data_IF_617379663127
#
_entry.id   IF_617379663127
#
_cell.length_a   1.000
_cell.length_b   1.000
_cell.length_c   1.000
_cell.angle_alpha   90.00
_cell.angle_beta   90.00
_cell.angle_gamma   90.00
#
_symmetry.space_group_name_H-M   'P 1'
#
loop_
_entity.id
_entity.type
_entity.pdbx_description
1 polymer ?
#
# COMPACT_ATOMS: atom_id res chain seq x y z
N UNK A 1 5.20 0.63 28.02
CA UNK A 1 4.45 -0.50 28.74
C UNK A 1 5.40 -2.16 27.79
N UNK A 2 5.58 -3.08 28.30
CA UNK A 2 5.71 -4.30 27.23
C UNK A 2 4.41 -5.36 27.27
N UNK A 3 4.00 -5.58 26.30
CA UNK A 3 3.09 -6.72 26.06
C UNK A 3 3.74 -7.98 26.18
N UNK A 4 2.21 -9.10 26.67
CA UNK A 4 3.16 -9.90 26.82
C UNK A 4 2.51 -10.82 26.00
N UNK A 5 1.47 -10.89 24.82
CA UNK A 5 0.64 -11.66 23.57
C UNK A 5 1.60 -12.39 22.96
N UNK A 6 1.67 -13.69 23.23
CA UNK A 6 3.16 -14.10 22.63
C UNK A 6 2.50 -14.41 21.02
N UNK A 7 1.15 -14.49 20.85
CA UNK A 7 0.37 -14.57 19.50
C UNK A 7 0.01 -13.65 18.83
N UNK A 8 -0.20 -13.75 17.65
CA UNK A 8 -0.35 -12.85 16.62
C UNK A 8 -2.00 -11.88 16.90
N UNK A 9 -2.75 -12.96 17.71
CA UNK A 9 -4.07 -12.80 18.74
C UNK A 9 -4.29 -13.36 19.80
N UNK A 10 -4.95 -12.61 20.40
CA UNK A 10 -4.78 -13.12 22.53
C UNK A 10 -6.37 -13.71 22.61
N UNK A 11 -5.72 -14.87 23.07
CA UNK A 11 -6.65 -15.97 23.36
C UNK A 11 -7.97 -15.83 24.15
N UNK A 12 -8.24 -14.49 24.68
CA UNK A 12 -9.45 -14.24 25.15
C UNK A 12 -10.29 -13.51 23.57
N UNK A 13 -9.44 -12.93 23.27
CA UNK A 13 -10.26 -12.02 21.48
C UNK A 13 -10.70 -13.19 20.36
N UNK A 14 -9.36 -14.14 20.50
CA UNK A 14 -10.24 -15.10 19.87
C UNK A 14 -11.15 -15.85 19.76
N UNK A 15 -11.40 -16.25 21.32
CA UNK A 15 -12.99 -16.83 21.61
C UNK A 15 -13.57 -16.33 21.97
N UNK A 16 -13.59 -14.48 22.22
CA UNK A 16 -14.71 -13.50 21.85
C UNK A 16 -15.53 -13.57 20.31
N UNK A 17 -14.26 -13.48 19.09
CA UNK A 17 -14.95 -13.71 18.29
C UNK A 17 -14.82 -14.74 17.31
N UNK A 18 -14.75 -15.73 18.28
CA UNK A 18 -15.59 -17.07 17.68
C UNK A 18 -16.99 -17.49 18.17
N UNK A 19 -17.57 -16.84 19.30
CA UNK A 19 -18.66 -17.48 20.10
C UNK A 19 -19.80 -15.90 19.18
N UNK A 20 -18.69 -14.83 19.19
CA UNK A 20 -19.90 -13.68 18.68
C UNK A 20 -19.85 -13.80 16.88
N UNK A 21 -19.24 -14.58 16.16
CA UNK A 21 -19.39 -14.80 15.06
C UNK A 21 -18.65 -13.72 14.26
N UNK A 22 -18.02 -13.32 14.78
CA UNK A 22 -16.63 -11.83 14.54
C UNK A 22 -15.81 -12.44 13.78
N UNK A 23 -15.60 -13.86 13.44
CA UNK A 23 -14.13 -14.35 12.55
C UNK A 23 -14.06 -14.17 11.25
N UNK A 24 -12.84 -13.35 10.31
CA UNK A 24 -12.60 -13.19 9.69
C UNK A 24 -12.47 -14.10 8.46
N UNK A 25 -13.06 -14.72 7.62
CA UNK A 25 -13.08 -15.61 6.51
C UNK A 25 -11.51 -15.99 6.42
N UNK A 26 -10.44 -14.86 6.34
CA UNK A 26 -9.20 -15.25 6.76
C UNK A 26 -8.88 -16.19 7.62
N UNK A 27 -9.34 -16.21 8.72
CA UNK A 27 -8.92 -16.57 10.51
C UNK A 27 -9.84 -18.03 10.65
N UNK A 28 -11.19 -18.54 9.70
CA UNK A 28 -11.61 -19.55 9.62
C UNK A 28 -11.03 -20.97 9.55
N UNK A 29 -10.80 -21.99 10.03
CA UNK A 29 -10.66 -23.13 9.88
C UNK A 29 -10.89 -23.90 8.92
N UNK A 30 -10.14 -24.56 8.21
CA UNK A 30 -10.64 -25.68 6.95
C UNK A 30 -11.84 -26.04 7.34
N UNK A 31 -12.96 -26.29 5.99
CA UNK A 31 -14.02 -27.62 6.45
C UNK A 31 -15.13 -26.57 7.52
N UNK A 32 -15.08 -25.65 8.22
CA UNK A 32 -16.09 -24.52 9.24
C UNK A 32 -16.79 -23.83 7.84
N UNK A 33 -17.93 -23.67 8.44
CA UNK A 33 -19.32 -22.79 7.38
C UNK A 33 -19.05 -21.56 8.42
N UNK A 34 -19.63 -20.27 7.60
CA UNK A 34 -19.69 -19.32 8.82
C UNK A 34 -20.80 -19.05 9.45
N UNK A 35 -21.87 -20.16 9.53
CA UNK A 35 -23.01 -20.16 10.26
C UNK A 35 -22.47 -21.05 11.55
N UNK A 36 -20.77 -21.87 11.96
CA UNK A 36 -20.51 -22.43 12.66
C UNK A 36 -19.07 -22.48 12.39
N UNK A 37 -18.21 -20.86 12.50
CA UNK A 37 -17.41 -20.55 12.14
C UNK A 37 -16.09 -20.90 13.30
N UNK A 38 -15.27 -22.02 13.05
CA UNK A 38 -13.90 -22.28 14.67
C UNK A 38 -12.95 -21.45 14.18
N UNK A 39 -12.30 -21.02 14.94
CA UNK A 39 -11.25 -19.94 14.84
C UNK A 39 -9.77 -21.17 14.74
N UNK A 40 -8.74 -20.73 13.76
CA UNK A 40 -7.50 -21.48 13.30
C UNK A 40 -6.93 -20.42 14.38
N UNK A 41 -6.32 -20.60 15.47
CA UNK A 41 -5.54 -20.10 16.20
C UNK A 41 -4.07 -19.40 15.59
N UNK A 42 -3.55 -20.62 14.38
CA UNK A 42 -2.45 -19.78 13.31
C UNK A 42 -2.77 -18.53 12.57
N UNK A 43 -4.05 -18.46 12.26
CA UNK A 43 -4.46 -17.91 11.82
C UNK A 43 -4.54 -16.30 12.05
N UNK A 44 -5.40 -16.37 12.87
CA UNK A 44 -6.00 -14.95 13.92
C UNK A 44 -5.23 -14.14 13.90
N UNK A 45 -5.64 -12.92 13.81
CA UNK A 45 -4.87 -11.74 13.85
C UNK A 45 -5.43 -10.69 15.13
N UNK A 46 -5.11 -9.61 15.54
CA UNK A 46 -5.62 -8.76 16.68
C UNK A 46 -6.42 -8.22 15.72
N UNK A 47 -7.32 -7.47 16.55
CA UNK A 47 -8.44 -6.43 15.43
C UNK A 47 -8.08 -4.71 15.78
N UNK A 48 -8.03 -4.30 14.84
CA UNK A 48 -7.88 -2.89 15.13
C UNK A 48 -9.42 -2.62 16.34
N UNK A 49 -8.82 -2.10 17.82
CA UNK A 49 -10.06 -1.58 18.71
C UNK A 49 -9.97 0.17 18.98
N UNK A 50 -11.22 0.68 18.18
CA UNK A 50 -10.81 2.13 18.65
C UNK A 50 -10.67 2.78 20.40
N UNK A 51 -9.57 3.37 20.47
CA UNK A 51 -9.13 3.60 21.90
C UNK A 51 -10.73 4.48 22.01
N UNK A 52 -10.99 3.95 23.58
CA UNK A 52 -12.34 4.75 24.08
C UNK A 52 -11.79 5.55 25.59
N UNK A 53 -12.39 6.31 25.74
CA UNK A 53 -12.12 7.50 26.66
C UNK A 53 -12.34 6.86 27.87
N UNK A 54 -11.52 6.31 28.82
CA UNK A 54 -11.53 5.73 30.40
C UNK A 54 -11.35 4.31 30.31
N UNK A 55 -10.85 3.73 28.60
CA UNK A 55 -10.40 1.99 28.75
C UNK A 55 -9.43 2.31 28.17
N UNK A 56 -8.31 2.25 29.50
CA UNK A 56 -7.10 2.12 29.36
C UNK A 56 -6.73 0.56 28.76
N UNK A 57 -5.65 0.85 27.84
CA UNK A 57 -5.18 -0.78 26.95
C UNK A 57 -4.25 -0.90 27.69
N UNK A 58 -4.10 -1.35 28.80
CA UNK A 58 -2.83 -1.79 29.90
C UNK A 58 -2.95 -2.98 30.39
N UNK A 59 -4.02 -3.95 29.75
CA UNK A 59 -3.71 -5.22 29.82
C UNK A 59 -2.35 -6.25 29.46
N UNK A 60 -1.63 -6.35 29.94
CA UNK A 60 -0.27 -6.23 28.91
C UNK A 60 -0.45 -8.20 28.05
N UNK A 61 -1.51 -8.84 28.59
CA UNK A 61 -2.16 -10.04 28.20
C UNK A 61 -2.60 -10.00 26.91
N UNK A 62 -2.91 -8.66 26.51
CA UNK A 62 -3.85 -8.32 25.08
C UNK A 62 -2.86 -7.41 24.30
N UNK A 63 -1.51 -6.67 24.70
CA UNK A 63 -0.31 -6.32 23.83
C UNK A 63 0.90 -6.90 23.46
N UNK A 64 1.14 -6.93 22.01
CA UNK A 64 1.84 -8.39 21.48
C UNK A 64 3.10 -7.20 21.77
N UNK A 65 4.41 -8.03 21.74
CA UNK A 65 5.61 -7.58 22.17
C UNK A 65 6.39 -7.24 20.34
N UNK A 66 7.29 -6.39 20.33
CA UNK A 66 8.00 -5.75 19.28
C UNK A 66 7.92 -7.10 18.49
N UNK A 67 8.78 -8.18 18.39
CA UNK A 67 9.00 -9.46 17.94
C UNK A 67 7.87 -10.21 17.11
N UNK A 68 6.86 -10.48 18.07
CA UNK A 68 5.76 -11.03 17.67
C UNK A 68 4.72 -9.92 16.41
N UNK A 69 4.86 -8.80 17.07
CA UNK A 69 4.25 -7.63 15.96
C UNK A 69 5.23 -8.08 14.75
N UNK A 70 6.45 -7.88 14.63
CA UNK A 70 7.08 -8.02 13.52
C UNK A 70 6.96 -9.64 12.44
N UNK A 71 6.41 -10.42 13.45
CA UNK A 71 6.28 -11.65 12.95
C UNK A 71 4.69 -11.67 12.62
N UNK A 72 4.00 -11.04 13.18
CA UNK A 72 2.76 -10.68 12.39
C UNK A 72 2.42 -9.98 11.24
N UNK A 73 3.52 -8.95 10.34
CA UNK A 73 3.59 -8.33 9.81
C UNK A 73 4.13 -9.33 8.64
N UNK A 74 4.72 -10.19 9.08
CA UNK A 74 5.64 -10.88 8.34
C UNK A 74 4.58 -12.09 7.91
N UNK A 75 3.57 -12.51 8.64
CA UNK A 75 2.63 -13.15 8.25
C UNK A 75 1.58 -12.59 7.22
N UNK A 76 0.81 -11.18 7.68
CA UNK A 76 0.28 -10.36 6.92
C UNK A 76 0.85 -10.47 4.90
N UNK A 77 1.79 -9.77 5.24
CA UNK A 77 2.70 -10.01 3.72
C UNK A 77 3.12 -11.34 3.26
N UNK A 78 3.40 -12.21 3.47
CA UNK A 78 4.16 -13.70 2.93
C UNK A 78 3.38 -14.28 3.03
N UNK A 79 1.89 -14.51 3.60
CA UNK A 79 1.18 -15.65 3.31
C UNK A 79 -0.62 -15.14 3.36
N UNK A 80 -0.69 -13.93 4.39
CA UNK A 80 -2.77 -12.96 3.41
C UNK A 80 -2.20 -12.40 1.96
N UNK A 81 -1.03 -11.48 1.68
CA UNK A 81 -1.19 -10.69 0.47
C UNK A 81 -0.96 -11.71 -0.83
N UNK A 82 -0.67 -13.09 -0.02
CA UNK A 82 -0.26 -14.07 -1.13
C UNK A 82 -1.81 -14.98 -1.39
N UNK A 83 -3.02 -14.95 -0.96
CA UNK A 83 -3.95 -15.45 -1.21
C UNK A 83 -4.65 -15.25 -2.59
N UNK A 84 -5.45 -16.23 -2.91
CA UNK A 84 -6.36 -15.99 -4.18
C UNK A 84 -7.40 -15.65 -3.99
N UNK A 85 -7.38 -14.19 -3.24
CA UNK A 85 -8.52 -13.61 -2.97
C UNK A 85 -8.66 -12.36 -3.75
N UNK A 86 -9.83 -11.45 -3.83
CA UNK A 86 -10.05 -9.81 -4.79
C UNK A 86 -9.26 -9.15 -3.80
N UNK A 87 -8.14 -8.17 -4.57
CA UNK A 87 -7.42 -7.48 -3.24
C UNK A 87 -7.75 -6.27 -2.55
N UNK A 88 -9.35 -6.49 -2.64
CA UNK A 88 -9.89 -5.32 -1.28
C UNK A 88 -10.58 -6.24 -0.31
N UNK A 89 -10.69 -7.80 -0.44
CA UNK A 89 -10.50 -8.60 0.59
C UNK A 89 -9.38 -8.46 1.65
N UNK A 90 -8.57 -8.98 0.69
CA UNK A 90 -7.37 -8.74 0.97
C UNK A 90 -6.62 -7.41 1.77
N UNK A 91 -7.20 -6.30 1.03
CA UNK A 91 -6.77 -4.89 1.61
C UNK A 91 -7.13 -4.70 2.90
N UNK A 92 -8.44 -4.98 2.97
CA UNK A 92 -9.66 -4.96 4.34
C UNK A 92 -9.11 -5.08 5.64
N UNK A 93 -8.83 -6.54 5.55
CA UNK A 93 -8.37 -7.43 6.78
C UNK A 93 -6.77 -7.12 7.02
N UNK A 94 -5.81 -6.74 5.89
CA UNK A 94 -4.13 -6.33 6.44
C UNK A 94 -4.55 -4.74 6.87
N UNK A 95 -5.20 -4.06 6.23
CA UNK A 95 -5.53 -2.29 6.27
C UNK A 95 -6.04 -2.53 8.24
N UNK A 96 -6.82 -3.72 8.43
CA UNK A 96 -7.54 -3.41 9.82
C UNK A 96 -6.31 -4.14 10.82
N UNK A 97 -5.75 -5.16 10.46
CA UNK A 97 -4.91 -5.69 11.59
C UNK A 97 -3.29 -4.94 11.15
N UNK A 98 -3.25 -4.47 10.48
CA UNK A 98 -1.59 -3.91 10.89
C UNK A 98 -2.03 -2.19 11.26
N UNK A 99 -3.13 -1.63 11.49
CA UNK A 99 -3.67 -0.38 12.61
C UNK A 99 -3.41 -0.68 13.98
N UNK A 100 -4.31 -2.38 14.15
CA UNK A 100 -3.80 -3.39 15.52
C UNK A 100 -2.17 -2.84 15.88
N UNK A 101 -1.55 -3.40 14.54
CA UNK A 101 -0.09 -3.55 14.73
C UNK A 101 0.37 -2.31 15.11
N UNK A 102 -0.31 -1.43 14.70
CA UNK A 102 0.54 0.35 14.84
C UNK A 102 -0.06 0.57 16.45
N UNK A 103 -1.51 0.21 16.67
CA UNK A 103 -1.67 0.46 17.94
C UNK A 103 -1.03 -0.05 19.06
N UNK A 104 -0.59 -1.58 19.05
CA UNK A 104 0.32 -2.14 20.40
C UNK A 104 1.96 -1.48 20.43
N UNK A 105 2.36 -0.94 19.28
CA UNK A 105 3.62 -0.21 18.34
C UNK A 105 3.71 1.21 19.67
N UNK A 106 2.77 1.97 19.39
CA UNK A 106 1.84 2.94 20.42
C UNK A 106 2.10 2.76 21.91
N UNK A 107 1.32 2.30 22.15
CA UNK A 107 0.89 1.79 23.74
C UNK A 107 2.31 1.19 24.64
N UNK A 108 3.38 0.58 23.63
CA UNK A 108 4.35 0.57 24.23
C UNK A 108 5.70 1.29 23.83
N UNK A 109 5.31 2.18 23.14
CA UNK A 109 6.07 3.70 22.57
C UNK A 109 7.37 2.98 21.92
N UNK A 110 7.05 2.39 21.10
CA UNK A 110 8.76 1.42 20.20
C UNK A 110 8.95 2.27 19.17
N UNK A 111 10.31 2.19 19.93
CA UNK A 111 11.45 3.45 18.85
C UNK A 111 11.99 2.52 18.13
N UNK A 112 12.14 0.88 18.18
CA UNK A 112 13.34 0.08 18.32
C UNK A 112 13.49 -0.71 16.35
N UNK A 113 14.37 -1.20 15.87
CA UNK A 113 14.20 -1.89 14.83
C UNK A 113 12.89 -2.46 14.34
N UNK A 114 12.40 -3.08 14.75
CA UNK A 114 10.97 -3.64 14.71
C UNK A 114 10.14 -2.65 14.14
N UNK A 115 9.88 -2.12 15.25
CA UNK A 115 8.94 -0.77 14.95
C UNK A 115 9.46 -0.02 13.45
N UNK A 116 10.58 0.36 13.19
CA UNK A 116 11.34 0.79 11.49
C UNK A 116 10.38 -0.45 10.74
N UNK A 117 11.13 -1.74 10.99
CA UNK A 117 10.52 -2.96 9.87
C UNK A 117 9.20 -2.81 9.13
N UNK A 118 8.47 -3.04 10.90
CA UNK A 118 6.91 -2.43 10.45
C UNK A 118 6.77 -1.63 9.69
N UNK A 119 6.86 -0.31 10.20
CA UNK A 119 6.20 0.75 9.08
C UNK A 119 6.95 0.96 7.83
N UNK A 120 8.15 0.19 7.46
CA UNK A 120 8.59 -0.04 6.26
C UNK A 120 7.62 -0.71 5.46
N UNK A 121 7.26 -1.73 5.76
CA UNK A 121 6.11 -2.83 5.32
C UNK A 121 4.59 -2.11 5.24
N UNK A 122 4.17 -1.49 6.29
CA UNK A 122 3.25 -0.78 6.55
C UNK A 122 3.21 0.13 5.28
N UNK A 123 3.80 0.91 5.04
CA UNK A 123 4.17 1.83 4.07
C UNK A 123 4.12 1.47 2.31
N UNK A 124 4.81 0.57 2.15
CA UNK A 124 5.33 -0.06 1.01
C UNK A 124 3.51 -0.83 0.85
N UNK A 125 2.78 -1.49 1.84
CA UNK A 125 1.44 -1.78 1.32
C UNK A 125 0.16 -1.25 1.35
N UNK A 126 0.75 0.14 2.45
CA UNK A 126 -0.53 1.72 1.55
C UNK A 126 -0.13 1.98 0.24
N UNK A 127 0.95 2.17 0.08
CA UNK A 127 1.29 2.75 -1.56
C UNK A 127 0.89 1.83 -2.64
N UNK A 128 1.03 0.46 -2.15
CA UNK A 128 0.82 -0.71 -3.71
C UNK A 128 -0.40 -0.48 -3.61
N UNK A 129 -1.47 -0.57 -2.54
CA UNK A 129 -2.99 -0.89 -2.31
C UNK A 129 -3.53 0.82 -3.34
N UNK A 130 -2.81 1.93 -3.09
CA UNK A 130 -3.39 2.97 -3.59
C UNK A 130 -3.27 2.64 -5.29
N UNK A 131 -2.05 2.05 -5.53
CA UNK A 131 -2.07 1.64 -7.42
C UNK A 131 -3.22 0.25 -7.56
N UNK A 132 -3.03 -0.55 -6.23
CA UNK A 132 -3.99 -1.63 -7.45
C UNK A 132 -5.72 -1.48 -6.86
N UNK A 133 -6.16 -0.50 -6.04
CA UNK A 133 -7.32 -0.21 -5.85
C UNK A 133 -7.53 1.23 -6.53
N UNK A 134 -6.69 1.53 -7.47
CA UNK A 134 -7.01 2.95 -7.98
C UNK A 134 -8.03 3.06 -8.40
N UNK A 135 -8.67 2.44 -9.44
CA UNK A 135 -9.96 2.24 -10.42
C UNK A 135 -11.23 1.74 -9.20
N UNK A 136 -10.91 1.48 -8.20
CA UNK A 136 -12.08 1.12 -7.01
C UNK A 136 -13.04 2.24 -6.53
N UNK A 137 -14.30 1.83 -6.29
CA UNK A 137 -15.34 2.76 -6.06
C UNK A 137 -15.36 2.85 -4.94
N UNK A 138 -15.59 4.49 -4.41
CA UNK A 138 -15.58 4.87 -2.55
C UNK A 138 -15.69 3.48 -2.20
N UNK A 139 -17.26 2.74 -2.63
CA UNK A 139 -17.79 2.08 -1.04
C UNK A 139 -16.62 0.59 -0.99
N UNK A 140 -15.61 0.50 -1.70
CA UNK A 140 -14.99 -0.93 -1.89
C UNK A 140 -13.45 -0.58 -1.47
N UNK A 141 -12.79 0.92 -1.86
CA UNK A 141 -11.91 1.62 -1.19
C UNK A 141 -11.24 3.34 -0.95
N UNK A 142 -11.72 3.70 -0.21
CA UNK A 142 -11.68 4.75 0.31
C UNK A 142 -10.05 4.98 0.65
N UNK A 143 -9.68 5.92 -0.95
CA UNK A 143 -8.47 6.20 -1.31
C UNK A 143 -7.83 7.36 -0.21
N UNK A 144 -8.61 8.17 0.23
CA UNK A 144 -8.60 9.25 1.65
C UNK A 144 -7.94 8.68 2.51
N UNK A 145 -8.34 7.99 3.37
CA UNK A 145 -8.27 6.96 4.55
C UNK A 145 -7.23 6.05 3.83
N UNK A 146 -6.51 5.56 3.14
CA UNK A 146 -5.68 4.56 3.06
C UNK A 146 -4.47 5.62 2.89
N UNK A 147 -4.70 6.97 2.00
CA UNK A 147 -3.35 8.12 2.31
C UNK A 147 -3.51 8.92 3.58
N UNK A 148 -4.44 9.02 4.07
CA UNK A 148 -4.15 9.46 5.34
C UNK A 148 -3.08 8.20 6.50
N UNK A 149 -3.35 7.02 6.39
CA UNK A 149 -2.80 6.12 7.13
C UNK A 149 -1.16 5.78 6.28
N UNK A 150 -0.77 6.15 4.91
CA UNK A 150 0.50 5.95 4.31
C UNK A 150 1.17 7.14 4.70
N UNK A 151 0.60 8.45 5.18
CA UNK A 151 1.35 9.88 5.74
C UNK A 151 1.61 9.64 7.13
N UNK A 152 0.77 9.04 7.53
CA UNK A 152 0.85 8.62 9.40
C UNK A 152 2.17 7.53 9.56
N UNK A 153 2.04 6.47 8.92
CA UNK A 153 3.25 5.58 8.58
C UNK A 153 4.81 6.14 8.30
N UNK A 154 4.33 6.94 7.16
CA UNK A 154 5.90 8.17 6.58
C UNK A 154 6.30 8.41 7.94
N UNK A 155 5.56 9.34 8.25
CA UNK A 155 6.12 10.71 8.83
C UNK A 155 6.28 10.00 10.76
N UNK A 156 5.61 8.69 10.89
CA UNK A 156 6.69 7.86 12.31
C UNK A 156 7.70 7.48 11.43
N UNK A 157 7.87 6.18 10.64
CA UNK A 157 9.37 6.17 9.87
C UNK A 157 10.16 7.12 10.16
N UNK A 158 9.87 8.09 9.30
CA UNK A 158 10.95 9.57 9.23
C UNK A 158 11.66 9.84 10.71
N UNK A 159 10.59 10.20 11.30
CA UNK A 159 11.00 9.87 12.66
C UNK A 159 11.93 9.00 13.58
N UNK A 160 11.37 8.00 13.27
CA UNK A 160 12.24 7.07 13.76
C UNK A 160 13.70 6.83 13.25
N UNK A 161 14.06 7.34 12.05
CA UNK A 161 15.17 7.14 11.53
C UNK A 161 15.83 8.56 11.62
N UNK A 162 15.46 10.04 12.40
CA UNK A 162 15.83 10.54 12.90
C UNK A 162 16.57 10.59 14.25
N UNK A 163 15.63 9.52 14.93
CA UNK A 163 16.02 9.21 16.37
C UNK A 163 16.99 8.45 16.24
N UNK A 164 17.06 7.25 15.59
CA UNK A 164 17.86 6.57 15.27
C UNK A 164 19.02 6.10 15.09
N UNK A 165 19.27 7.44 13.95
CA UNK A 165 20.45 7.92 12.77
C UNK A 165 20.00 6.89 11.80
N UNK A 166 21.10 6.90 10.87
CA UNK A 166 21.48 6.50 9.47
C UNK A 166 21.50 5.01 9.80
N UNK A 167 21.00 4.37 10.22
CA UNK A 167 21.20 2.71 10.68
C UNK A 167 20.20 2.16 9.73
N UNK A 168 19.34 2.35 8.72
CA UNK A 168 18.50 1.27 8.25
C UNK A 168 19.28 1.65 6.64
N UNK A 169 19.42 0.45 6.18
CA UNK A 169 19.75 0.07 4.63
C UNK A 169 18.72 0.68 3.45
N UNK A 170 17.21 0.59 4.01
CA UNK A 170 16.13 1.02 3.56
C UNK A 170 15.78 2.68 3.43
N UNK A 171 16.39 3.21 4.27
CA UNK A 171 16.35 4.61 4.51
C UNK A 171 16.69 5.32 3.42
N UNK A 172 17.31 5.21 2.61
CA UNK A 172 17.33 6.11 1.41
C UNK A 172 15.94 5.56 0.45
N UNK A 173 15.59 4.28 0.14
CA UNK A 173 14.23 4.53 -0.16
C UNK A 173 12.93 5.07 0.29
N UNK A 174 12.76 5.36 1.44
CA UNK A 174 11.70 5.18 2.39
C UNK A 174 12.09 7.33 2.10
N UNK A 175 12.96 7.78 2.36
CA UNK A 175 12.99 9.19 2.24
C UNK A 175 12.74 9.77 0.48
N UNK A 176 13.49 8.70 -0.59
CA UNK A 176 12.50 9.13 -1.60
C UNK A 176 11.10 8.79 -1.94
N UNK A 177 10.80 7.89 -1.19
CA UNK A 177 9.36 7.80 -1.58
C UNK A 177 8.52 8.83 -0.41
N UNK A 178 8.97 9.54 0.59
CA UNK A 178 7.98 10.14 1.45
C UNK A 178 8.15 12.00 0.13
N UNK A 179 9.29 11.78 -0.55
CA UNK A 179 9.19 13.25 -1.61
C UNK A 179 8.01 12.46 -2.90
N UNK A 180 8.17 11.83 -3.03
CA UNK A 180 7.77 11.42 -4.79
C UNK A 180 6.10 11.25 -3.84
N UNK A 181 5.78 10.35 -2.79
CA UNK A 181 4.21 10.54 -2.25
C UNK A 181 3.91 11.98 -2.09
N UNK A 182 4.83 13.01 -1.65
CA UNK A 182 4.02 14.54 -1.63
C UNK A 182 5.06 15.09 -2.95
N UNK A 183 5.02 14.88 -4.19
CA UNK A 183 5.20 15.79 -4.90
C UNK A 183 4.75 17.25 -4.95
N UNK A 184 5.86 18.05 -4.55
CA UNK A 184 5.52 19.47 -5.07
C UNK A 184 5.06 20.00 -3.76
N UNK A 185 5.28 19.04 -2.47
CA UNK A 185 4.73 19.97 -1.36
C UNK A 185 5.86 20.52 -0.43
N UNK A 186 5.58 21.59 0.01
CA UNK A 186 6.95 22.35 0.72
C UNK A 186 7.41 21.90 1.56
N UNK A 187 6.29 20.91 2.65
CA UNK A 187 7.00 20.04 4.35
C UNK A 187 7.84 19.35 3.59
N UNK A 188 7.35 18.17 1.88
CA UNK A 188 8.57 17.59 1.67
C UNK A 188 10.15 18.02 0.99
N UNK A 189 9.59 18.95 0.62
CA UNK A 189 10.93 20.02 -0.01
C UNK A 189 12.02 20.80 0.72
N UNK A 190 11.27 21.24 2.11
CA UNK A 190 12.23 21.50 3.25
C UNK A 190 12.60 20.41 3.61
N UNK A 191 11.71 19.66 4.55
CA UNK A 191 12.76 18.42 4.82
C UNK A 191 13.97 17.63 4.16
N UNK A 192 13.65 17.57 2.60
CA UNK A 192 14.74 17.28 1.56
C UNK A 192 16.78 18.30 2.11
N UNK A 193 16.03 19.20 2.41
CA UNK A 193 17.26 20.45 2.27
C UNK A 193 17.75 20.29 3.99
N UNK A 194 16.53 20.04 5.03
CA UNK A 194 17.21 19.50 6.24
C UNK A 194 18.21 17.96 6.45
N UNK A 195 17.98 16.90 5.43
CA UNK A 195 18.79 15.77 5.24
C UNK A 195 20.18 16.35 5.75
N UNK A 196 20.83 15.40 5.93
CA UNK A 196 22.27 14.77 5.99
C UNK A 196 22.81 14.91 4.93
N UNK A 197 24.05 15.08 4.60
CA UNK A 197 24.46 15.43 3.23
C UNK A 197 25.21 13.95 2.38
N UNK A 198 24.89 12.94 3.29
CA UNK A 198 25.47 11.62 2.55
C UNK A 198 23.85 11.53 2.16
N UNK A 199 22.57 11.36 2.51
CA UNK A 199 21.67 10.93 2.18
C UNK A 199 21.04 11.80 0.88
N UNK A 200 21.31 13.08 0.67
CA UNK A 200 20.92 14.08 -0.16
C UNK A 200 22.15 13.87 -1.70
N UNK A 201 22.99 13.38 -1.32
CA UNK A 201 23.82 12.46 -1.89
C UNK A 201 23.59 11.32 -3.09
N UNK A 202 22.09 10.63 -2.07
CA UNK A 202 22.19 9.40 -3.00
C UNK A 202 21.37 9.49 -4.10
N UNK A 203 21.27 8.27 -5.00
CA UNK A 203 21.09 8.63 -6.05
C UNK A 203 19.28 8.93 -6.53
N UNK A 204 18.49 7.77 -6.00
CA UNK A 204 17.31 7.74 -5.40
C UNK A 204 16.64 9.39 -4.82
N UNK A 205 17.03 9.35 -3.59
CA UNK A 205 16.53 10.75 -2.98
C UNK A 205 16.63 12.21 -3.75
N UNK A 206 17.84 11.97 -4.56
CA UNK A 206 18.19 12.98 -5.05
C UNK A 206 17.20 13.41 -6.22
N UNK A 207 17.07 12.41 -7.64
CA UNK A 207 16.30 11.61 -8.25
C UNK A 207 14.28 12.14 -7.36
N UNK A 208 14.32 11.90 -6.91
CA UNK A 208 13.03 12.08 -6.17
C UNK A 208 13.16 13.61 -5.82
N UNK A 209 13.61 14.42 -5.07
CA UNK A 209 13.47 16.18 -5.40
C UNK A 209 12.98 16.40 -6.58
N UNK A 210 14.24 16.39 -7.20
CA UNK A 210 14.61 16.79 -8.72
C UNK A 210 13.31 16.67 -9.21
N UNK A 211 12.27 15.76 -9.27
CA UNK A 211 10.97 15.25 -9.70
C UNK A 211 10.23 16.11 -8.90
N UNK A 212 9.96 15.73 -7.91
CA UNK A 212 9.25 17.15 -6.62
C UNK A 212 9.34 18.56 -7.24
N UNK A 213 10.82 18.81 -7.60
CA UNK A 213 10.70 19.97 -8.11
C UNK A 213 10.39 20.63 -9.46
N UNK A 214 10.24 19.54 -10.63
CA UNK A 214 9.97 19.67 -11.30
C UNK A 214 8.54 19.84 -11.45
N UNK A 215 8.18 18.98 -10.89
CA UNK A 215 6.40 18.98 -10.40
C UNK A 215 5.66 20.63 -10.21
N UNK A 216 6.53 20.90 -8.85
CA UNK A 216 6.15 22.21 -8.19
C UNK A 216 6.61 23.49 -9.58
N UNK A 217 7.18 23.16 -10.42
CA UNK A 217 7.76 24.00 -11.18
C UNK A 217 6.92 23.69 -12.81
N UNK A 218 5.54 23.03 -12.78
CA UNK A 218 4.70 22.75 -13.68
C UNK A 218 5.47 22.10 -14.78
N UNK A 219 6.53 21.36 -14.90
CA UNK A 219 7.49 20.98 -16.18
C UNK A 219 6.98 19.27 -16.27
N UNK A 220 5.97 19.45 -16.32
CA UNK A 220 5.14 17.64 -16.59
C UNK A 220 6.05 17.00 -17.69
N UNK A 221 6.91 17.69 -18.62
CA UNK A 221 7.56 16.68 -19.59
C UNK A 221 9.26 16.17 -18.41
N UNK A 222 9.45 16.88 -17.82
CA UNK A 222 10.64 16.43 -17.05
C UNK A 222 10.31 15.14 -16.38
N UNK A 223 9.30 15.79 -15.28
CA UNK A 223 8.44 14.90 -14.57
C UNK A 223 8.41 13.34 -14.95
N UNK A 224 7.27 13.21 -16.52
CA UNK A 224 7.25 11.69 -17.06
C UNK A 224 8.18 11.12 -17.64
N UNK A 225 9.56 11.94 -17.73
CA UNK A 225 10.79 11.65 -18.10
C UNK A 225 11.67 10.83 -17.18
N UNK A 226 11.35 11.47 -15.94
CA UNK A 226 12.53 11.08 -15.19
C UNK A 226 10.89 10.06 -14.22
N UNK A 227 10.23 9.30 -14.08
CA UNK A 227 9.16 8.75 -13.84
C UNK A 227 9.44 7.50 -15.24
N UNK A 228 9.64 7.24 -16.34
CA UNK A 228 9.99 6.48 -17.09
C UNK A 228 11.49 5.73 -16.58
N UNK A 229 12.24 6.30 -15.66
CA UNK A 229 13.27 5.88 -15.35
C UNK A 229 13.44 5.74 -13.71
N UNK A 230 12.18 5.17 -13.04
CA UNK A 230 11.90 4.81 -11.60
C UNK A 230 12.54 3.48 -11.68
N UNK A 231 13.20 2.71 -11.00
CA UNK A 231 13.49 1.47 -10.94
C UNK A 231 12.98 1.16 -9.79
N UNK A 232 12.42 1.22 -9.15
CA UNK A 232 11.27 1.05 -7.75
C UNK A 232 10.08 1.06 -8.19
N UNK A 233 9.12 -0.28 -8.11
CA UNK A 233 8.05 -0.13 -7.92
C UNK A 233 7.19 0.58 -7.49
N UNK A 234 7.86 0.36 -6.17
CA UNK A 234 7.06 1.43 -5.00
C UNK A 234 7.11 3.04 -5.24
N UNK A 235 8.10 3.41 -6.29
CA UNK A 235 8.26 4.71 -6.48
C UNK A 235 7.44 5.25 -7.55
N UNK A 236 7.16 3.89 -8.50
CA UNK A 236 6.18 4.30 -9.62
C UNK A 236 4.82 4.44 -8.97
N UNK A 237 4.60 3.91 -8.41
CA UNK A 237 2.88 3.83 -7.11
C UNK A 237 3.30 5.09 -6.64
N UNK A 238 3.89 5.07 -6.06
CA UNK A 238 4.02 6.52 -4.90
C UNK A 238 3.82 7.79 -5.99
N UNK A 239 4.52 8.01 -7.09
CA UNK A 239 4.02 8.93 -7.77
C UNK A 239 2.60 8.69 -8.85
N UNK A 240 2.59 7.39 -9.22
CA UNK A 240 0.80 7.45 -9.79
C UNK A 240 -0.24 7.93 -8.88
N UNK A 241 -0.03 8.29 -8.30
CA UNK A 241 -1.59 8.79 -7.39
C UNK A 241 -2.00 10.22 -7.77
N UNK A 242 -0.65 11.47 -7.96
CA UNK A 242 -0.78 12.40 -8.83
C UNK A 242 -0.66 12.49 -10.52
N UNK A 243 -0.95 11.28 -10.76
CA UNK A 243 -1.00 10.93 -12.63
C UNK A 243 -2.00 12.33 -13.14
N UNK A 244 -3.48 12.17 -12.31
CA UNK A 244 -4.15 12.76 -13.34
C UNK A 244 -4.36 14.21 -12.99
N UNK A 245 -3.19 14.93 -11.71
CA UNK A 245 -2.63 16.57 -12.00
C UNK A 245 -1.66 16.45 -13.01
N UNK A 246 -1.22 15.68 -13.44
CA UNK A 246 -0.21 15.71 -14.23
C UNK A 246 -0.19 15.82 -15.63
N UNK A 247 -1.50 14.92 -15.55
CA UNK A 247 -2.10 14.90 -16.92
C UNK A 247 -3.04 16.23 -17.31
N UNK A 248 -3.43 16.64 -16.23
CA UNK A 248 -4.42 17.88 -16.23
C UNK A 248 -3.37 18.90 -17.01
N UNK A 249 -2.56 19.30 -16.05
CA UNK A 249 -1.43 19.97 -15.96
C UNK A 249 -0.72 19.92 -17.97
N UNK A 250 -0.32 19.07 -18.19
CA UNK A 250 -0.21 18.94 -19.18
C UNK A 250 -0.66 19.25 -20.67
N UNK A 251 -1.83 18.74 -20.33
CA UNK A 251 -3.49 18.81 -21.26
C UNK A 251 -3.19 20.75 -21.05
N UNK A 252 -3.70 21.06 -19.94
CA UNK A 252 -3.45 22.63 -20.30
C UNK A 252 -2.28 23.96 -20.76
N UNK A 253 -1.05 23.18 -20.13
CA UNK A 253 -0.14 23.36 -20.89
C UNK A 253 0.39 23.47 -22.56
N UNK A 254 -0.54 22.38 -23.28
CA UNK A 254 -0.33 22.32 -24.51
C UNK A 254 -1.58 22.76 -25.04
N UNK A 255 -2.85 22.79 -24.27
CA UNK A 255 -3.79 23.39 -24.84
C UNK A 255 -3.66 24.98 -25.45
N UNK A 256 -2.75 25.84 -24.39
CA UNK A 256 -2.58 27.36 -24.03
C UNK A 256 -1.47 27.37 -25.08
N UNK A 257 -0.25 26.44 -25.55
CA UNK A 257 1.04 27.04 -26.04
C UNK A 257 0.90 26.14 -27.61
N UNK A 258 0.32 25.21 -27.91
CA UNK A 258 -0.50 24.75 -29.16
C UNK A 258 -1.15 25.11 -29.74
N UNK A 259 -2.25 25.97 -29.53
CA UNK A 259 -3.63 26.56 -29.47
C UNK A 259 -3.72 27.25 -31.13
N UNK A 260 -4.18 26.16 -31.74
CA UNK A 260 -4.62 26.52 -33.60
C UNK A 260 -5.97 25.89 -33.99
N UNK A 261 -6.77 26.32 -34.76
CA UNK A 261 -8.19 26.29 -35.68
C UNK A 261 -7.51 25.36 -36.46
N UNK A 262 -6.41 25.14 -36.79
CA UNK A 262 -6.24 24.72 -38.32
C UNK A 262 -4.65 23.40 -38.33
N UNK A 263 -4.78 23.33 -36.86
CA UNK A 263 -3.73 22.16 -36.80
C UNK A 263 -4.43 20.86 -35.76
N UNK A 264 -3.94 20.24 -35.95
CA UNK A 264 -3.91 18.68 -35.13
C UNK A 264 -2.85 18.34 -34.17
N UNK A 265 -2.90 17.59 -33.06
CA UNK A 265 -1.67 16.84 -32.40
C UNK A 265 -1.93 14.93 -32.57
N UNK A 266 -0.69 14.53 -32.92
CA UNK A 266 -1.56 12.96 -33.25
C UNK A 266 -1.88 12.56 -31.86
N UNK A 267 -2.85 11.86 -31.71
CA UNK A 267 -3.52 11.42 -30.52
C UNK A 267 -2.82 9.94 -30.07
N UNK A 268 -2.02 9.62 -30.76
CA UNK A 268 -0.94 8.41 -30.37
C UNK A 268 0.26 8.93 -29.51
N UNK A 269 0.78 9.72 -30.40
CA UNK A 269 2.06 10.92 -29.26
C UNK A 269 1.39 11.48 -28.30
N UNK A 270 0.15 11.89 -28.12
CA UNK A 270 -0.23 12.27 -26.97
C UNK A 270 -0.62 11.11 -25.75
N UNK A 271 -0.73 9.85 -26.27
CA UNK A 271 -1.41 8.83 -25.69
C UNK A 271 -0.15 8.45 -24.72
N UNK A 272 1.23 8.28 -25.67
CA UNK A 272 2.68 7.84 -25.30
C UNK A 272 3.27 9.18 -24.01
N UNK A 273 3.02 10.31 -24.49
CA UNK A 273 3.32 11.20 -24.01
C UNK A 273 3.15 11.28 -22.29
N UNK A 274 1.70 11.42 -21.99
CA UNK A 274 0.66 11.03 -20.83
C UNK A 274 0.73 10.18 -20.19
N UNK A 275 1.90 8.68 -20.39
CA UNK A 275 1.09 7.26 -20.00
C UNK A 275 0.17 6.93 -20.22
N UNK A 276 -0.98 7.28 -21.04
CA UNK A 276 -2.15 6.44 -20.93
C UNK A 276 -2.03 5.47 -21.74
N UNK A 277 -2.95 4.37 -21.59
CA UNK A 277 -3.15 3.16 -21.87
C UNK A 277 -4.17 3.21 -23.90
N UNK A 278 -4.94 3.82 -23.99
CA UNK A 278 -5.11 3.61 -25.35
C UNK A 278 -5.40 5.10 -25.59
N UNK A 279 -5.23 5.15 -27.60
CA UNK A 279 -6.34 6.76 -27.83
C UNK A 279 -7.21 6.91 -27.12
N UNK A 280 -8.51 6.04 -27.66
CA UNK A 280 -9.65 6.16 -26.74
C UNK A 280 -9.76 6.94 -25.33
N UNK A 281 -9.13 6.23 -24.62
CA UNK A 281 -9.15 6.83 -22.98
C UNK A 281 -8.28 7.94 -22.81
N UNK A 282 -7.46 8.33 -24.06
CA UNK A 282 -6.46 9.73 -24.17
C UNK A 282 -8.00 11.06 -25.18
N UNK A 283 -8.78 10.04 -25.71
CA UNK A 283 -9.96 10.94 -26.56
C UNK A 283 -11.12 11.50 -25.24
N UNK A 284 -11.36 10.61 -24.32
CA UNK A 284 -11.98 10.74 -23.07
C UNK A 284 -11.75 11.53 -22.35
N UNK A 285 -10.66 11.50 -22.14
CA UNK A 285 -9.86 12.75 -21.12
C UNK A 285 -9.53 13.75 -21.60
N UNK A 286 -9.64 13.97 -23.02
CA UNK A 286 -9.63 15.43 -23.86
C UNK A 286 -10.77 16.02 -23.93
N UNK A 287 -11.67 15.41 -24.26
CA UNK A 287 -12.74 15.96 -24.74
C UNK A 287 -13.88 15.72 -23.24
N UNK A 288 -13.25 15.12 -21.53
CA UNK A 288 -13.71 15.91 -20.35
C UNK A 288 -13.15 17.24 -20.07
N UNK A 289 -11.97 17.15 -20.28
CA UNK A 289 -11.09 18.57 -20.21
C UNK A 289 -11.42 19.58 -21.19
N UNK A 290 -12.72 19.59 -22.39
CA UNK A 290 -12.99 20.27 -23.42
C UNK A 290 -11.63 20.77 -24.74
N UNK A 291 -10.61 19.75 -24.77
CA UNK A 291 -9.91 19.72 -25.63
C UNK A 291 -10.78 18.92 -26.81
N UNK A 292 -10.72 19.60 -28.50
CA UNK A 292 -11.73 19.13 -29.17
C UNK A 292 -10.57 17.55 -29.54
N UNK A 293 -11.27 16.70 -30.31
CA UNK A 293 -11.09 15.64 -31.08
C UNK A 293 -11.38 15.31 -32.60
N UNK A 294 -10.39 15.50 -33.31
CA UNK A 294 -10.60 15.41 -35.24
C UNK A 294 -10.36 14.37 -35.63
N UNK A 295 -10.22 12.77 -35.56
CA UNK A 295 -10.05 11.41 -36.14
C UNK A 295 -8.97 11.19 -35.13
N UNK A 296 -7.93 10.84 -35.85
CA UNK A 296 -6.70 10.53 -35.09
C UNK A 296 -5.60 11.75 -34.56
N UNK A 297 -6.46 13.29 -34.78
CA UNK A 297 -6.13 14.47 -34.33
C UNK A 297 -6.46 14.97 -33.15
N UNK A 298 -5.49 15.65 -31.89
CA UNK A 298 -6.60 16.05 -31.16
C UNK A 298 -5.65 17.91 -31.48
N UNK A 299 -7.07 18.91 -31.36
CA UNK A 299 -7.10 20.29 -31.37
C UNK A 299 -7.15 21.27 -30.23
N UNK A 300 -5.83 21.66 -30.10
CA UNK A 300 -5.95 22.17 -29.45
C UNK A 300 -6.12 24.05 -29.17
N UNK A 301 -7.26 24.34 -28.22
CA UNK A 301 -7.55 25.50 -28.31
C UNK A 301 -8.14 26.33 -26.90
N UNK A 302 -6.88 27.66 -26.82
CA UNK A 302 -7.33 28.12 -25.77
C UNK A 302 -8.23 28.29 -24.57
N UNK A 303 -9.17 28.73 -25.21
CA UNK A 303 -10.59 29.33 -24.87
C UNK A 303 -11.36 27.90 -24.72
N UNK A 304 -11.59 27.26 -24.57
CA UNK A 304 -12.15 26.17 -24.45
C UNK A 304 -12.05 24.84 -22.82
N UNK A 305 -10.58 24.87 -22.49
CA UNK A 305 -10.18 23.93 -21.07
C UNK A 305 -11.16 24.37 -20.39
N UNK A 306 -11.70 23.14 -19.80
CA UNK A 306 -12.14 23.13 -18.33
C UNK A 306 -11.17 22.61 -17.44
N UNK A 307 -10.86 23.38 -15.99
CA UNK A 307 -10.24 23.13 -14.80
C UNK A 307 -10.87 22.06 -13.98
N UNK A 308 -12.00 22.03 -13.99
CA UNK A 308 -12.81 21.72 -12.63
C UNK A 308 -13.05 20.09 -12.65
N UNK A 309 -12.99 19.73 -13.95
CA UNK A 309 -13.51 18.24 -14.24
C UNK A 309 -12.95 17.20 -13.62
N UNK A 310 -13.51 15.94 -12.58
CA UNK A 310 -12.82 14.85 -12.33
C UNK A 310 -12.80 13.87 -12.66
N UNK A 311 -11.54 13.61 -13.43
CA UNK A 311 -11.21 12.16 -14.36
C UNK A 311 -10.79 11.30 -13.08
N UNK A 312 -11.52 10.23 -13.42
CA UNK A 312 -11.32 8.71 -12.73
C UNK A 312 -9.67 8.18 -13.07
N UNK A 313 -9.59 7.72 -12.08
CA UNK A 313 -8.09 7.26 -12.61
C UNK A 313 -7.94 5.54 -12.98
N UNK A 314 -7.35 5.78 -13.84
CA UNK A 314 -7.12 4.32 -14.55
C UNK A 314 -5.90 4.01 -14.03
N UNK A 315 -5.45 2.05 -13.94
CA UNK A 315 -4.29 1.88 -14.02
C UNK A 315 -3.48 2.39 -15.42
N UNK A 316 -1.95 1.90 -15.16
CA UNK A 316 -0.83 2.35 -16.11
C UNK A 316 -0.05 1.32 -16.31
N UNK A 317 -0.41 1.05 -17.86
CA UNK A 317 0.50 -0.27 -18.27
C UNK A 317 1.77 -0.17 -18.42
N UNK A 318 2.80 0.86 -18.12
CA UNK A 318 4.16 0.71 -17.78
C UNK A 318 4.12 0.53 -16.10
N UNK A 319 3.42 0.72 -15.23
CA UNK A 319 3.45 0.21 -13.96
C UNK A 319 2.92 -1.47 -14.03
N UNK A 320 1.91 -2.00 -14.77
CA UNK A 320 1.76 -2.91 -15.14
C UNK A 320 2.95 -3.98 -15.32
N UNK A 321 3.13 -3.27 -16.32
CA UNK A 321 4.27 -4.08 -17.02
C UNK A 321 5.50 -4.37 -15.80
N UNK A 322 5.90 -3.34 -14.84
CA UNK A 322 6.93 -3.09 -14.15
C UNK A 322 6.84 -4.17 -13.11
N UNK A 323 5.43 -4.46 -12.24
CA UNK A 323 4.73 -5.04 -11.19
C UNK A 323 5.10 -6.78 -11.74
N UNK A 324 3.86 -6.65 -13.39
CA UNK A 324 4.34 -8.18 -13.35
C UNK A 324 5.25 -9.28 -13.37
N UNK A 325 6.87 -9.05 -13.34
CA UNK A 325 7.88 -9.45 -13.61
C UNK A 325 8.29 -9.58 -11.36
N UNK A 326 7.51 -9.19 -10.75
CA UNK A 326 7.52 -9.61 -9.60
C UNK A 326 6.69 -9.95 -8.10
N UNK A 327 6.58 -10.97 -7.52
CA UNK A 327 5.97 -11.49 -6.55
C UNK A 327 5.40 -10.26 -5.93
N UNK A 328 4.29 -10.08 -4.87
CA UNK A 328 3.70 -9.22 -3.93
C UNK A 328 4.74 -9.41 -2.95
N UNK A 329 5.18 -10.42 -1.74
CA UNK A 329 6.39 -10.20 -0.85
C UNK A 329 7.38 -9.16 -1.42
N UNK A 330 7.79 -9.69 -3.07
CA UNK A 330 8.96 -8.83 -3.14
C UNK A 330 8.60 -7.63 -3.49
N UNK A 331 7.33 -7.00 -3.52
CA UNK A 331 7.30 -5.74 -3.93
C UNK A 331 6.77 -4.69 -2.22
N UNK A 332 6.50 -5.67 -1.15
CA UNK A 332 5.74 -5.44 0.12
C UNK A 332 6.93 -5.44 0.75
N UNK A 333 8.01 -6.10 0.64
CA UNK A 333 9.15 -6.16 1.64
C UNK A 333 10.81 -5.14 1.24
N UNK A 334 10.63 -4.98 -0.21
CA UNK A 334 11.59 -4.66 -0.36
C UNK A 334 13.02 -5.52 -0.51
N UNK A 335 13.83 -4.52 -0.89
CA UNK A 335 15.41 -4.99 -1.16
C UNK A 335 16.18 -5.28 0.64
N UNK A 336 15.89 -5.89 1.38
CA UNK A 336 16.45 -6.77 2.47
C UNK A 336 16.39 -8.14 2.60
N UNK A 337 17.60 -8.67 2.74
CA UNK A 337 18.08 -9.68 3.07
C UNK A 337 17.69 -11.09 2.96
N UNK A 338 18.17 -12.11 2.82
CA UNK A 338 17.28 -13.63 2.64
C UNK A 338 16.42 -13.90 4.56
N UNK A 339 15.27 -14.90 4.09
CA UNK A 339 15.22 -15.17 5.34
C UNK A 339 16.39 -16.46 5.69
N UNK A 340 16.29 -15.99 6.72
CA UNK A 340 17.37 -17.48 7.46
C UNK A 340 16.49 -18.62 7.31
N UNK A 341 16.80 -19.41 6.77
CA UNK A 341 15.88 -20.88 6.94
C UNK A 341 15.59 -21.05 8.05
N UNK A 342 14.23 -21.63 8.42
CA UNK A 342 13.88 -22.46 9.41
C UNK A 342 14.63 -23.66 10.02
N UNK A 343 15.60 -23.29 11.16
CA UNK A 343 16.43 -24.36 11.86
C UNK A 343 15.76 -25.52 11.71
N UNK A 344 15.74 -27.19 10.81
CA UNK A 344 15.32 -27.78 10.35
C UNK A 344 16.18 -28.78 11.93
N UNK A 345 15.71 -29.16 12.87
CA UNK A 345 16.14 -30.43 13.37
C UNK A 345 16.79 -31.88 12.60
N UNK A 346 17.90 -31.56 11.81
CA UNK A 346 18.80 -32.38 11.73
C UNK A 346 19.28 -33.22 12.65
N UNK A 347 18.31 -34.72 12.38
CA UNK A 347 19.15 -35.97 13.27
C UNK A 347 20.22 -36.01 13.27
N UNK A 348 21.54 -35.67 14.08
CA UNK A 348 22.98 -35.84 14.55
C UNK A 348 23.11 -37.71 14.46
N UNK A 349 22.66 -38.10 13.34
CA UNK A 349 23.77 -39.50 13.67
C UNK A 349 25.17 -39.75 13.60
N UNK A 350 25.46 -39.77 14.86
CA UNK A 350 26.83 -39.47 14.91
C UNK A 350 27.77 -40.82 14.80
N UNK A 351 28.53 -40.80 13.65
CA UNK A 351 29.53 -42.26 13.07
C UNK A 351 30.53 -41.69 14.27
N UNK A 352 30.83 -43.32 14.81
CA UNK A 352 31.85 -44.06 15.57
C UNK A 352 31.79 -45.34 15.26
N UNK A 353 33.43 -45.52 15.46
CA UNK A 353 34.25 -46.52 14.71
C UNK A 353 33.75 -48.22 15.41
N UNK A 354 34.14 -49.18 14.51
CA UNK A 354 34.07 -50.68 14.53
C UNK A 354 35.19 -50.83 15.85
N UNK A 355 34.52 -51.36 16.88
CA UNK A 355 35.78 -51.78 17.96
C UNK A 355 35.36 -53.10 18.94
N UNK A 356 35.32 -54.40 18.39
CA UNK A 356 35.39 -55.38 19.06
C UNK A 356 33.97 -56.25 19.75
N UNK A 357 34.34 -57.68 20.01
CA UNK A 357 33.43 -58.81 20.61
C UNK A 357 33.32 -58.81 21.74
N UNK A 358 31.96 -59.26 22.60
CA UNK A 358 31.94 -60.39 23.68
C UNK A 358 30.54 -60.96 23.60
N UNK A 359 30.90 -61.83 24.55
CA UNK A 359 29.07 -62.67 23.92
C UNK A 359 28.28 -62.99 25.18
N UNK A 360 26.72 -62.99 24.96
CA UNK A 360 25.98 -63.76 26.23
C UNK A 360 24.48 -63.86 25.83
N UNK A 361 24.78 -65.31 26.23
CA UNK A 361 22.78 -66.24 26.07
C UNK A 361 21.78 -64.66 27.02
N UNK A 362 20.72 -65.09 27.03
CA UNK A 362 19.85 -65.95 26.18
C UNK A 362 17.80 -65.98 26.98
N UNK A 363 16.94 -66.33 27.13
CA UNK A 363 16.40 -67.32 25.75
C UNK A 363 15.14 -67.34 25.86
N UNK A 364 13.77 -67.52 25.46
CA UNK A 364 12.56 -67.67 25.45
C UNK A 364 11.37 -66.87 25.49
N UNK A 365 10.11 -66.70 25.73
CA UNK A 365 8.99 -68.09 24.74
C UNK A 365 7.81 -67.05 24.09
N UNK A 366 7.33 -67.99 23.09
CA UNK A 366 5.86 -67.68 22.58
C UNK A 366 4.77 -67.48 23.36
N UNK A 367 3.85 -67.04 22.74
CA UNK A 367 2.63 -67.57 22.22
C UNK A 367 1.46 -66.67 22.21
N UNK A 368 0.53 -66.88 20.94
CA UNK A 368 -0.71 -65.92 20.61
C UNK A 368 -1.77 -66.50 21.98
N UNK A 369 -3.59 -65.78 21.95
CA UNK A 369 -4.33 -66.45 21.52
C UNK A 369 -5.19 -65.07 21.49
N UNK A 370 -6.25 -65.47 20.49
CA UNK A 370 -7.44 -64.32 20.44
C UNK A 370 -8.81 -64.98 20.74
N UNK A 371 -10.21 -64.05 20.71
CA UNK A 371 -11.29 -64.24 21.12
C UNK A 371 -11.94 -63.22 20.48
N UNK A 372 -12.99 -63.61 20.02
CA UNK A 372 -13.98 -62.85 19.34
C UNK A 372 -14.99 -62.70 20.40
N UNK A 373 -16.75 -61.45 19.96
CA UNK A 373 -17.92 -61.85 20.08
C UNK A 373 -18.13 -60.37 19.36
N UNK A 374 -19.14 -60.12 18.38
CA UNK A 374 -20.73 -60.79 18.11
C UNK A 374 -21.40 -59.55 19.18
N UNK A 375 -22.58 -59.35 18.50
CA UNK A 375 -23.44 -59.30 17.22
C UNK A 375 -24.56 -57.83 17.24
N UNK A 376 -24.52 -57.07 16.47
CA UNK A 376 -25.66 -57.80 15.14
C UNK A 376 -27.13 -57.01 15.41
N UNK A 377 -27.94 -56.61 14.28
CA UNK A 377 -29.31 -56.20 14.12
C UNK A 377 -29.55 -54.77 14.00
N UNK A 378 -29.91 -53.72 13.09
CA UNK A 378 -31.04 -54.11 12.24
C UNK A 378 -31.56 -53.40 12.75
N UNK A 379 -32.87 -52.41 12.25
CA UNK A 379 -32.93 -51.65 10.74
C UNK A 379 -34.43 -51.38 10.17
N UNK A 380 -34.62 -50.37 10.05
CA UNK A 380 -35.90 -50.07 9.13
C UNK A 380 -36.35 -48.41 8.45
N UNK A 381 -36.71 -48.44 7.59
CA UNK A 381 -37.45 -47.35 6.92
C UNK A 381 -38.75 -46.83 7.57
N UNK A 382 -39.60 -46.02 6.96
CA UNK A 382 -39.42 -44.73 5.98
C UNK A 382 -40.01 -43.58 6.39
N UNK A 383 -40.18 -42.83 5.43
CA UNK A 383 -41.30 -41.82 4.85
C UNK A 383 -41.88 -41.31 6.09
N UNK A 384 -41.83 -39.65 5.80
CA UNK A 384 -43.02 -38.98 5.49
C UNK A 384 -42.98 -37.61 4.47
N UNK A 385 -43.87 -37.08 3.86
CA UNK A 385 -44.13 -35.55 2.95
C UNK A 385 -44.78 -35.00 3.95
N UNK A 386 -45.02 -32.95 3.94
CA UNK A 386 -46.12 -32.19 3.92
C UNK A 386 -45.45 -31.52 5.23
N UNK A 387 -45.77 -29.96 4.88
CA UNK A 387 -45.99 -29.02 3.95
C UNK A 387 -46.28 -27.95 4.27
N UNK A 388 -46.45 -26.97 3.38
CA UNK A 388 -46.49 -25.22 3.39
C UNK A 388 -45.98 -24.27 4.32
N UNK A 389 -45.16 -23.35 3.93
CA UNK A 389 -45.26 -21.96 3.99
C UNK A 389 -44.99 -20.96 5.34
N UNK A 390 -44.49 -20.18 5.51
CA UNK A 390 -44.93 -18.66 5.72
C UNK A 390 -43.41 -18.05 5.24
N UNK A 391 -43.45 -16.61 4.74
CA UNK A 391 -43.13 -15.09 4.40
C UNK A 391 -42.28 -14.62 5.41
N UNK A 392 -41.13 -14.36 4.24
CA UNK A 392 -40.95 -13.37 3.86
C UNK A 392 -40.55 -12.11 5.21
N UNK A 393 -39.16 -11.86 5.44
CA UNK A 393 -38.89 -10.60 5.64
C UNK A 393 -37.65 -10.29 5.43
N UNK A 394 -37.15 -9.06 4.86
CA UNK A 394 -35.78 -8.76 4.33
C UNK A 394 -34.89 -7.40 4.51
N UNK A 395 -33.75 -7.33 4.76
CA UNK A 395 -33.01 -6.07 5.15
C UNK A 395 -32.99 -5.51 6.13
N UNK A 396 -32.27 -4.64 7.22
CA UNK A 396 -30.64 -3.83 6.17
C UNK A 396 -29.31 -4.44 6.98
N UNK A 397 -28.19 -4.71 6.20
CA UNK A 397 -27.06 -4.41 7.03
C UNK A 397 -27.38 -3.07 8.32
N UNK A 398 -26.52 -2.86 9.04
CA UNK A 398 -26.31 -1.90 10.66
C UNK A 398 -26.54 -0.78 10.21
N UNK A 399 -27.74 0.26 10.29
CA UNK A 399 -27.30 1.36 10.17
C UNK A 399 -26.38 2.90 10.33
N UNK A 400 -25.76 3.46 9.63
CA UNK A 400 -25.19 4.52 9.85
C UNK A 400 -25.85 5.29 10.59
N UNK A 401 -25.92 5.70 11.75
CA UNK A 401 -25.70 7.22 13.49
C UNK A 401 -24.76 7.82 13.66
N UNK A 402 -24.61 9.06 13.03
CA UNK A 402 -23.57 10.37 13.63
C UNK A 402 -24.24 10.27 14.79
N UNK A 403 -22.97 10.61 15.78
CA UNK A 403 -23.09 11.77 16.92
C UNK A 403 -21.90 12.56 16.47
N UNK A 404 -21.80 13.41 16.84
CA UNK A 404 -20.85 14.57 17.30
C UNK A 404 -20.30 14.46 18.83
N UNK A 405 -19.21 14.66 18.88
CA UNK A 405 -18.49 15.28 20.42
C UNK A 405 -17.52 16.77 19.69
N UNK A 406 -17.95 17.56 20.13
CA UNK A 406 -16.61 18.88 20.30
C UNK A 406 -15.67 18.73 21.13
N UNK A 407 -14.14 18.86 20.45
CA UNK A 407 -13.92 19.88 21.11
C UNK A 407 -12.70 20.45 20.55
N UNK A 408 -12.20 21.49 20.06
CA UNK A 408 -10.71 22.27 20.38
C UNK A 408 -9.62 21.35 19.93
N UNK A 409 -9.69 21.00 18.64
CA UNK A 409 -8.11 21.01 17.55
C UNK A 409 -8.19 22.05 16.73
N UNK A 410 -7.62 22.97 16.35
CA UNK A 410 -8.26 24.21 14.78
C UNK A 410 -8.11 23.17 13.88
N UNK A 411 -9.00 23.20 12.91
CA UNK A 411 -9.37 22.95 11.49
C UNK A 411 -7.90 23.71 10.64
N UNK A 412 -7.29 22.90 10.16
CA UNK A 412 -7.20 23.21 8.54
C UNK A 412 -7.38 23.21 7.69
N UNK A 413 -8.82 23.23 7.36
CA UNK A 413 -9.45 23.18 6.04
C UNK A 413 -9.73 24.43 5.49
N UNK A 414 -8.58 24.37 4.17
CA UNK A 414 -8.96 25.59 3.22
C UNK A 414 -7.62 25.13 2.14
N UNK A 415 -8.48 24.12 1.33
CA UNK A 415 -7.29 24.04 -0.41
C UNK A 415 -8.64 24.95 -1.19
N UNK A 416 -8.24 26.29 -0.67
CA UNK A 416 -8.58 27.52 -1.33
C UNK A 416 -8.69 26.95 -2.85
N UNK A 417 -9.05 27.15 -4.06
CA UNK A 417 -9.13 27.56 -5.55
C UNK A 417 -8.01 28.78 -5.46
N UNK A 418 -7.07 29.37 -5.55
CA UNK A 418 -6.23 30.55 -5.36
C UNK A 418 -5.40 30.34 -7.43
N UNK A 419 -6.87 30.73 -7.84
CA UNK A 419 -6.44 31.18 -9.10
C UNK A 419 -6.17 32.64 -9.32
N UNK A 420 -4.84 32.90 -9.34
CA UNK A 420 -4.22 33.94 -8.96
C UNK A 420 -3.19 34.26 -8.23
N UNK A 421 -2.06 33.77 -7.76
CA UNK A 421 -0.45 34.26 -7.63
C UNK A 421 0.65 33.10 -7.27
N UNK A 422 0.79 32.44 -8.66
CA UNK A 422 1.67 31.62 -8.54
C UNK A 422 3.34 31.96 -9.21
N UNK A 423 3.39 33.33 -9.73
CA UNK A 423 4.52 33.74 -10.09
C UNK A 423 5.43 34.03 -8.28
N UNK A 424 4.85 34.74 -7.32
CA UNK A 424 5.87 35.02 -5.76
C UNK A 424 6.41 33.78 -5.43
N UNK A 425 5.47 32.12 -5.83
CA UNK A 425 6.56 31.42 -4.84
C UNK A 425 7.17 30.61 -5.79
N UNK A 426 7.41 30.87 -6.72
CA UNK A 426 8.41 30.11 -7.73
C UNK A 426 9.88 31.30 -7.60
N UNK A 427 9.74 32.77 -7.30
CA UNK A 427 10.61 33.42 -6.88
C UNK A 427 11.15 32.97 -6.08
N UNK A 428 11.05 33.00 -4.66
CA UNK A 428 10.87 32.24 -3.44
C UNK A 428 11.82 30.74 -3.54
N UNK A 429 11.23 30.22 -4.18
CA UNK A 429 11.72 28.73 -4.45
C UNK A 429 13.15 28.80 -4.96
N UNK A 430 13.03 29.79 -6.04
CA UNK A 430 14.29 30.38 -6.93
C UNK A 430 15.63 30.80 -6.10
N UNK A 431 15.28 31.57 -4.95
CA UNK A 431 16.06 32.34 -4.64
C UNK A 431 16.69 31.43 -3.52
N UNK A 432 16.26 30.29 -2.73
CA UNK A 432 16.91 29.17 -2.08
C UNK A 432 17.59 28.18 -2.77
N UNK A 433 17.86 28.00 -4.23
CA UNK A 433 18.45 26.97 -4.53
C UNK A 433 19.91 27.86 -5.07
N UNK A 434 20.90 26.20 -4.75
CA UNK A 434 22.29 26.60 -5.41
C UNK A 434 22.49 27.34 -6.59
N UNK A 435 23.04 28.33 -7.21
CA UNK A 435 23.38 29.03 -8.50
C UNK A 435 23.75 28.09 -10.06
N UNK A 436 23.95 27.05 -9.56
CA UNK A 436 24.11 25.64 -10.37
C UNK A 436 22.68 25.38 -10.78
N UNK A 437 21.25 25.11 -10.08
CA UNK A 437 20.21 24.59 -10.80
C UNK A 437 19.67 26.07 -11.08
N UNK A 438 19.46 27.14 -10.89
CA UNK A 438 19.30 28.50 -11.57
C UNK A 438 19.04 28.43 -12.90
N UNK A 439 20.19 28.40 -13.80
CA UNK A 439 20.16 28.28 -14.96
C UNK A 439 19.93 26.97 -15.27
N UNK A 440 19.16 25.69 -14.91
CA UNK A 440 17.97 25.16 -15.34
C UNK A 440 16.68 25.43 -15.91
N UNK A 441 16.10 26.50 -14.65
CA UNK A 441 14.55 26.66 -14.87
C UNK A 441 14.69 27.62 -16.11
N UNK A 442 15.54 28.71 -16.39
CA UNK A 442 15.22 29.77 -17.33
C UNK A 442 16.15 28.80 -18.84
N UNK A 443 15.89 27.61 -18.47
CA UNK A 443 16.26 26.41 -20.15
C UNK A 443 14.77 25.83 -20.05
N UNK A 444 13.69 25.84 -19.30
CA UNK A 444 12.38 25.32 -19.20
C UNK A 444 11.65 26.11 -21.00
N UNK A 445 11.61 27.57 -20.88
CA UNK A 445 11.30 27.81 -22.28
C UNK A 445 11.68 27.57 -23.64
N UNK A 446 13.33 27.49 -23.19
CA UNK A 446 14.28 27.18 -24.62
C UNK A 446 13.50 25.57 -25.14
N UNK A 447 13.52 24.71 -23.80
CA UNK A 447 13.65 23.36 -24.19
C UNK A 447 11.75 23.02 -24.81
N UNK A 448 11.16 24.02 -24.59
CA UNK A 448 9.54 23.99 -24.68
C UNK A 448 9.65 24.51 -26.53
N UNK A 449 10.65 25.90 -26.80
CA UNK A 449 10.55 26.09 -28.35
C UNK A 449 11.77 25.20 -28.79
N UNK A 450 11.93 24.57 -28.27
CA UNK A 450 13.48 23.50 -29.35
C UNK A 450 12.04 22.33 -30.05
N UNK A 451 11.17 21.62 -28.94
CA UNK A 451 10.40 20.99 -29.57
C UNK A 451 9.73 21.29 -30.44
N UNK A 452 8.66 22.56 -30.36
CA UNK A 452 8.27 23.66 -31.21
C UNK A 452 9.04 23.57 -32.98
N UNK A 453 10.41 23.16 -32.70
CA UNK A 453 10.89 23.12 -34.10
C UNK A 453 11.06 21.64 -34.91
N UNK A 454 11.15 20.81 -33.38
CA UNK A 454 11.15 19.67 -33.74
C UNK A 454 9.71 18.88 -34.46
N UNK A 455 9.01 19.33 -34.56
CA UNK A 455 7.67 18.79 -35.23
C UNK A 455 7.01 19.74 -36.30
N UNK A 456 7.64 20.52 -36.93
CA UNK A 456 7.90 21.24 -38.39
C UNK A 456 8.68 20.35 -39.39
N UNK A 457 8.64 19.19 -39.08
CA UNK A 457 9.60 18.63 -40.15
C UNK A 457 9.43 17.32 -40.06
#
# INVERSE_FOLDING_TARGET
MIGMCQHMCSKSEILLRERENLLHPFEVAVGHTPKCPRADYSRCVKEYCRPTVGKEDRNPAEVRPPSVLLDTVHYLIHSVATLKCPWNEIYDFIFDRLRAVRQDLVVQECEDRHAIEILEAAVRFHVYSEYRLCTEHISVFDAKINSQHAQECLKRLISLYNIRGNTSENRAEFEATYLLYNLGAEEALLHYLSLDVHLRHCSIVRQAYQMSIAFAANNWVRVLRMYANLSSTIHLCAVHRHFTCIQQRALHTMNAGYSSKNLTFPIAKLTELLFLNTDTETQIICEMYGVTVLGEGVQFFRGNFKSDEKVERSHCDFVNSQLKHKTIPEILKGKSSPLKKPVGHGNEASSVPKGRQISGHADLDVREEKRQSRKSVQGTQSSDQLDLNKEKQGRQPSEKLDLNIENQGRPCSNVVQNQGTQSNNIDLLASLLPCKLQGNITRTDALNHEFSKKCST
#
